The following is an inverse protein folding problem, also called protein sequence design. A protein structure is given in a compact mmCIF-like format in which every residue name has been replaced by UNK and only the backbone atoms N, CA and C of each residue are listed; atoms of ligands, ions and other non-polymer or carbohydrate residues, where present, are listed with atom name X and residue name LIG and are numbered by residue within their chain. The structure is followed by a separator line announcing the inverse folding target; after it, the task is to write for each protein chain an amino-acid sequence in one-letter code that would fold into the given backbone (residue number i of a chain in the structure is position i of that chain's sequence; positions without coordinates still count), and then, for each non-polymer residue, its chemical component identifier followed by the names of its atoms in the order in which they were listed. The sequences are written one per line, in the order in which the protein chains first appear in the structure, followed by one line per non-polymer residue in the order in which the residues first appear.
data_IF_586800146108
#
_entry.id   IF_586800146108
#
_cell.length_a   1.000
_cell.length_b   1.000
_cell.length_c   1.000
_cell.angle_alpha   90.00
_cell.angle_beta   90.00
_cell.angle_gamma   90.00
#
_symmetry.space_group_name_H-M   'P 1'
#
loop_
_entity.id
_entity.type
_entity.pdbx_description
1 polymer ?
#
# COMPACT_ATOMS: atom_id res chain seq x y z
N UNK A 1 -3.30 12.63 21.48
CA UNK A 1 -4.74 13.00 20.12
C UNK A 1 -3.90 14.35 19.58
N UNK A 2 -3.67 15.26 19.92
CA UNK A 2 -3.16 16.56 19.27
C UNK A 2 -2.05 15.85 17.99
N UNK A 3 -0.97 15.44 18.85
CA UNK A 3 0.37 15.15 17.39
C UNK A 3 -0.48 13.85 16.19
N UNK A 4 -1.40 13.55 16.80
CA UNK A 4 -1.61 12.66 15.16
C UNK A 4 -2.74 13.61 14.03
N UNK A 5 -3.43 15.05 14.66
CA UNK A 5 -4.00 15.93 14.24
C UNK A 5 -3.05 16.96 13.40
N UNK A 6 -1.43 16.86 13.86
CA UNK A 6 -0.64 17.61 13.16
C UNK A 6 0.17 16.82 12.00
N UNK A 7 0.14 15.71 12.07
CA UNK A 7 0.34 14.52 11.06
C UNK A 7 -0.22 14.21 10.20
N UNK A 8 -1.67 14.23 10.21
CA UNK A 8 -2.47 14.41 8.94
C UNK A 8 -2.54 15.48 8.14
N UNK A 9 -2.31 16.80 8.51
CA UNK A 9 -1.63 17.52 8.25
C UNK A 9 -0.52 18.02 6.91
N UNK A 10 0.63 17.02 7.27
CA UNK A 10 1.17 17.00 5.98
C UNK A 10 0.73 16.70 5.10
N UNK A 11 1.39 17.42 4.06
CA UNK A 11 0.56 17.80 2.29
C UNK A 11 1.05 16.25 1.64
N UNK A 12 0.36 15.36 1.27
CA UNK A 12 0.73 14.44 0.29
C UNK A 12 0.22 14.87 -0.78
N UNK A 13 1.81 13.97 -1.70
CA UNK A 13 2.26 14.42 -3.31
C UNK A 13 0.93 14.93 -4.09
N UNK A 14 0.70 15.45 -4.68
CA UNK A 14 -0.78 16.03 -5.85
C UNK A 14 -1.35 14.53 -6.17
N UNK A 15 -0.82 13.89 -6.42
CA UNK A 15 -1.26 12.73 -7.37
C UNK A 15 -1.89 12.13 -6.61
N UNK A 16 -1.75 11.68 -5.00
CA UNK A 16 -2.69 10.88 -3.97
C UNK A 16 -4.06 12.04 -3.91
N UNK A 17 -3.75 13.50 -3.76
CA UNK A 17 -5.02 14.48 -3.49
C UNK A 17 -5.94 14.10 -4.57
N UNK A 18 -6.29 13.82 -5.88
CA UNK A 18 -6.92 13.98 -6.36
C UNK A 18 -7.27 12.00 -7.13
N UNK A 19 -6.89 10.87 -6.39
CA UNK A 19 -6.55 9.56 -6.79
C UNK A 19 -7.36 9.01 -5.97
N UNK A 20 -8.37 8.10 -5.77
CA UNK A 20 -8.92 7.27 -4.93
C UNK A 20 -7.70 6.41 -4.98
N UNK A 21 -7.65 5.83 -3.48
CA UNK A 21 -6.16 4.96 -3.57
C UNK A 21 -6.89 3.56 -2.30
N UNK A 22 -6.35 2.78 -2.33
CA UNK A 22 -6.25 1.47 -1.57
C UNK A 22 -5.29 1.39 -0.51
N UNK A 23 -4.87 1.79 0.66
CA UNK A 23 -3.07 1.70 1.29
C UNK A 23 -3.33 0.24 2.14
N UNK A 24 -2.03 -0.17 2.06
CA UNK A 24 -0.78 -0.86 2.87
C UNK A 24 -0.40 -0.47 3.60
N UNK A 25 -0.58 -0.96 4.74
CA UNK A 25 1.12 -0.52 5.82
C UNK A 25 1.93 -1.87 6.63
N UNK A 26 2.43 -2.50 5.90
CA UNK A 26 3.19 -3.52 6.68
C UNK A 26 4.56 -3.72 5.92
N UNK A 27 5.42 -4.85 6.85
CA UNK A 27 6.93 -5.23 6.42
C UNK A 27 6.53 -6.27 5.17
N UNK A 28 7.45 -5.98 4.27
CA UNK A 28 7.06 -6.75 2.89
C UNK A 28 7.80 -7.98 3.61
N UNK A 29 7.14 -9.16 3.77
CA UNK A 29 7.64 -10.09 4.40
C UNK A 29 6.26 -11.17 3.98
N UNK A 30 6.80 -12.54 3.95
CA UNK A 30 5.94 -13.77 3.63
C UNK A 30 4.95 -14.18 4.22
N UNK A 31 4.95 -13.70 5.54
CA UNK A 31 4.03 -13.84 6.78
C UNK A 31 2.59 -13.42 6.18
N UNK A 32 3.10 -11.99 5.63
CA UNK A 32 2.22 -10.82 5.38
C UNK A 32 1.06 -10.86 4.33
N UNK A 33 1.39 -12.15 3.45
CA UNK A 33 0.58 -11.98 2.42
C UNK A 33 0.09 -11.09 1.59
N UNK A 34 0.91 -10.06 1.42
CA UNK A 34 0.71 -9.41 0.09
C UNK A 34 0.44 -9.45 -1.26
N UNK A 35 1.17 -10.83 -1.63
CA UNK A 35 0.62 -11.50 -2.84
C UNK A 35 -0.46 -11.46 -2.84
N UNK A 36 -1.58 -12.17 -1.92
CA UNK A 36 -3.04 -11.80 -2.28
C UNK A 36 -3.66 -10.83 -2.71
N UNK A 37 -3.33 -9.27 -1.55
CA UNK A 37 -3.62 -8.04 -2.47
C UNK A 37 -3.42 -7.65 -3.51
N UNK A 38 -2.53 -8.33 -4.32
CA UNK A 38 -2.38 -7.79 -5.35
C UNK A 38 -3.12 -8.56 -6.51
N UNK A 39 -3.28 -9.83 -6.68
CA UNK A 39 -4.39 -10.55 -6.71
C UNK A 39 -5.80 -9.76 -6.51
N UNK A 40 -6.21 -9.62 -5.98
CA UNK A 40 -7.21 -9.04 -5.16
C UNK A 40 -7.84 -7.77 -6.19
N UNK A 41 -6.58 -6.90 -6.05
CA UNK A 41 -6.97 -5.42 -6.51
C UNK A 41 -6.68 -5.65 -8.06
N UNK A 42 -5.61 -6.10 -8.62
CA UNK A 42 -5.99 -7.00 -9.88
C UNK A 42 -7.32 -7.06 -10.71
N UNK A 43 -8.39 -8.04 -9.80
CA UNK A 43 -9.85 -7.38 -9.50
C UNK A 43 -10.60 -6.93 -9.75
N UNK A 44 -10.05 -5.97 -8.73
CA UNK A 44 -11.15 -4.45 -8.02
C UNK A 44 -10.80 -3.43 -9.10
N UNK A 45 -9.79 -3.75 -9.91
CA UNK A 45 -9.28 -2.74 -11.09
C UNK A 45 -9.81 -2.77 -12.39
N UNK A 46 -10.43 -3.83 -12.19
CA UNK A 46 -11.58 -4.08 -13.62
C UNK A 46 -13.06 -3.76 -13.22
N UNK A 47 -13.59 -3.56 -12.46
CA UNK A 47 -14.60 -2.70 -11.84
C UNK A 47 -14.50 -1.15 -11.46
N UNK A 48 -13.06 -0.99 -11.10
CA UNK A 48 -12.84 -0.02 -11.05
C UNK A 48 -11.18 0.78 -11.31
N UNK A 49 -11.16 1.42 -12.27
CA UNK A 49 -9.85 1.73 -13.53
C UNK A 49 -9.28 2.66 -12.45
N UNK A 50 -9.91 3.36 -12.06
CA UNK A 50 -9.07 4.97 -11.60
C UNK A 50 -8.77 4.71 -9.85
N UNK A 51 -8.57 3.27 -9.48
CA UNK A 51 -8.37 2.97 -8.14
C UNK A 51 -6.93 2.52 -7.94
N UNK A 52 -6.29 3.02 -7.20
CA UNK A 52 -4.66 3.07 -7.12
C UNK A 52 -4.27 2.14 -5.63
N UNK A 53 -3.66 1.05 -5.77
CA UNK A 53 -3.11 0.45 -4.29
C UNK A 53 -1.41 1.20 -4.23
N UNK A 54 -1.36 1.88 -2.80
CA UNK A 54 -0.44 1.96 -2.07
C UNK A 54 -0.01 1.08 -0.91
N UNK A 55 1.46 0.73 -1.47
CA UNK A 55 1.88 -0.03 -0.44
C UNK A 55 2.84 0.65 0.01
N UNK A 56 2.91 1.23 1.66
CA UNK A 56 3.83 1.18 2.53
C UNK A 56 4.42 0.60 3.33
N UNK A 57 5.77 0.54 3.63
CA UNK A 57 7.07 -0.44 3.74
C UNK A 57 7.95 -0.72 2.74
N UNK A 58 8.75 -1.61 3.63
CA UNK A 58 10.10 -2.01 3.01
C UNK A 58 10.19 -3.57 3.50
N UNK A 59 10.95 -4.50 2.88
CA UNK A 59 11.60 -6.00 3.17
C UNK A 59 11.91 -6.41 2.21
N UNK A 60 12.54 -7.92 2.12
CA UNK A 60 13.20 -8.57 1.67
C UNK A 60 12.22 -9.23 0.35
N UNK A 61 10.81 -9.01 0.53
CA UNK A 61 9.97 -9.26 -0.27
C UNK A 61 9.38 -8.43 -1.62
N UNK A 62 9.91 -7.41 -1.79
CA UNK A 62 10.04 -6.01 -2.23
C UNK A 62 10.02 -6.09 -3.95
N UNK A 63 11.08 -6.97 -4.18
CA UNK A 63 11.49 -7.29 -5.87
C UNK A 63 10.60 -8.62 -6.08
N UNK A 64 9.77 -9.39 -5.14
CA UNK A 64 9.43 -10.18 -5.80
C UNK A 64 8.23 -9.63 -5.84
N UNK A 65 7.68 -9.05 -5.36
CA UNK A 65 6.03 -8.28 -5.46
C UNK A 65 5.86 -7.26 -6.46
N UNK A 66 6.97 -7.08 -7.21
CA UNK A 66 7.35 -5.98 -7.80
C UNK A 66 7.01 -6.60 -8.95
N UNK A 67 7.97 -7.82 -9.25
CA UNK A 67 7.77 -9.15 -10.75
C UNK A 67 6.51 -9.05 -10.51
N UNK A 68 5.78 -9.78 -9.02
CA UNK A 68 4.25 -10.02 -9.54
C UNK A 68 3.67 -9.07 -9.44
N UNK A 69 3.85 -8.09 -9.94
CA UNK A 69 2.58 -6.95 -9.93
C UNK A 69 2.85 -6.73 -11.63
N UNK A 70 4.02 -6.67 -11.99
CA UNK A 70 4.67 -6.81 -13.38
C UNK A 70 3.70 -7.66 -14.12
N UNK A 71 4.17 -8.88 -13.75
CA UNK A 71 3.66 -9.94 -14.48
C UNK A 71 2.50 -10.11 -14.54
N UNK A 72 1.64 -9.69 -13.93
CA UNK A 72 0.19 -9.71 -13.46
C UNK A 72 -0.34 -7.96 -14.22
N UNK A 73 0.73 -7.45 -15.24
CA UNK A 73 0.15 -6.35 -16.38
C UNK A 73 -0.26 -5.03 -15.65
N UNK A 74 -0.23 -4.97 -14.32
CA UNK A 74 -0.35 -3.68 -13.83
C UNK A 74 1.06 -2.73 -13.49
N UNK A 75 0.94 -1.93 -13.91
CA UNK A 75 1.78 -0.67 -13.56
C UNK A 75 2.24 -0.23 -12.24
N UNK A 76 3.52 -0.38 -11.96
CA UNK A 76 4.17 -0.54 -10.73
C UNK A 76 5.05 0.67 -10.62
N UNK A 77 5.02 1.10 -9.66
CA UNK A 77 5.79 2.33 -9.46
C UNK A 77 6.95 1.79 -8.12
N UNK A 78 7.86 2.34 -7.89
CA UNK A 78 9.03 1.62 -6.63
C UNK A 78 9.59 2.50 -6.39
N UNK A 79 9.60 3.10 -5.54
CA UNK A 79 9.77 4.27 -4.28
C UNK A 79 11.99 4.90 -4.85
N UNK A 80 12.64 3.42 -5.09
CA UNK A 80 13.81 4.05 -5.39
C UNK A 80 14.47 3.57 -6.37
N UNK A 81 13.41 3.46 -7.48
CA UNK A 81 14.09 3.69 -9.33
C UNK A 81 13.29 4.26 -10.19
N UNK A 82 11.90 4.91 -9.67
CA UNK A 82 10.90 5.31 -10.15
C UNK A 82 10.74 7.01 -10.06
N UNK A 83 10.32 7.78 -11.26
CA UNK A 83 10.20 8.75 -10.67
C UNK A 83 8.40 9.03 -10.74
N UNK A 84 8.18 9.49 -9.69
CA UNK A 84 7.05 9.50 -9.59
C UNK A 84 5.81 10.36 -10.09
N UNK A 85 5.11 9.47 -10.91
CA UNK A 85 4.07 10.25 -12.12
C UNK A 85 2.69 9.62 -12.05
N UNK A 86 2.39 10.08 -12.75
CA UNK A 86 0.20 10.18 -12.75
C UNK A 86 0.31 8.59 -14.00
N UNK A 87 -0.43 7.86 -13.41
CA UNK A 87 -0.82 6.62 -14.54
C UNK A 87 -0.18 5.61 -13.88
N UNK A 88 0.31 5.02 -12.36
CA UNK A 88 0.52 3.55 -12.37
C UNK A 88 -0.52 3.73 -11.26
N UNK A 89 -0.70 1.94 -11.40
CA UNK A 89 -1.87 1.06 -10.63
C UNK A 89 -1.12 0.69 -9.28
N UNK A 90 -0.08 0.32 -8.79
CA UNK A 90 0.53 0.02 -7.97
C UNK A 90 1.77 1.10 -7.44
N UNK A 91 1.62 1.28 -6.08
CA UNK A 91 3.09 2.18 -5.73
C UNK A 91 3.19 2.05 -4.35
N UNK A 92 4.77 1.07 -4.69
CA UNK A 92 5.62 1.50 -3.63
C UNK A 92 6.03 1.88 -3.22
N UNK A 93 5.81 2.84 -2.26
CA UNK A 93 6.27 4.30 -1.55
C UNK A 93 7.64 4.05 -0.80
N UNK A 94 7.75 2.95 -0.12
CA UNK A 94 8.37 2.50 0.84
C UNK A 94 8.47 2.75 2.18
N UNK A 95 9.12 2.51 3.27
CA UNK A 95 9.15 3.00 4.52
C UNK A 95 8.59 4.75 4.60
N UNK A 96 7.39 4.87 5.23
CA UNK A 96 7.01 5.71 5.64
C UNK A 96 7.37 6.49 6.89
N UNK A 97 8.29 7.70 7.32
CA UNK A 97 8.01 7.74 8.89
C UNK A 97 6.45 8.21 9.30
N UNK A 98 6.09 9.00 8.28
CA UNK A 98 4.67 9.30 8.67
C UNK A 98 3.66 8.29 7.83
N UNK A 99 3.40 7.51 7.99
CA UNK A 99 1.87 6.82 7.24
C UNK A 99 0.46 7.55 7.14
N UNK A 100 0.32 8.31 7.93
CA UNK A 100 -1.06 8.76 8.69
C UNK A 100 -1.57 9.66 8.04
N UNK A 101 -0.46 10.44 6.78
CA UNK A 101 -1.47 11.67 5.72
C UNK A 101 -1.57 10.70 4.97
N UNK A 102 -1.40 9.59 4.57
CA UNK A 102 -1.55 8.71 3.53
C UNK A 102 -2.58 8.01 4.12
N UNK A 103 -3.24 7.62 5.08
CA UNK A 103 -4.01 6.93 5.77
C UNK A 103 -5.37 7.77 6.10
N UNK A 104 -5.21 9.15 6.18
CA UNK A 104 -6.46 9.77 5.62
C UNK A 104 -7.33 10.09 4.93
N UNK A 105 -6.04 10.01 4.11
CA UNK A 105 -6.74 10.77 2.35
C UNK A 105 -7.51 9.03 1.61
N UNK A 106 -6.93 8.40 2.26
CA UNK A 106 -7.52 6.74 1.70
C UNK A 106 -8.80 6.35 1.81
N UNK A 107 -9.45 6.09 0.85
CA UNK A 107 -11.30 5.20 1.17
C UNK A 107 -10.63 3.94 1.82
N UNK A 108 -10.13 3.14 1.82
CA UNK A 108 -9.87 1.86 2.44
C UNK A 108 -8.43 1.82 2.85
N UNK A 109 -8.48 1.34 4.46
CA UNK A 109 -7.25 0.45 4.86
C UNK A 109 -7.39 -0.67 4.51
N UNK A 110 -6.16 -1.47 4.08
CA UNK A 110 -6.10 -3.12 4.17
C UNK A 110 -5.29 -3.66 4.83
N UNK A 111 -5.57 -4.46 5.68
CA UNK A 111 -4.67 -5.44 6.74
C UNK A 111 -4.26 -6.59 5.85
N UNK A 112 -3.64 -7.18 5.26
CA UNK A 112 -3.84 -8.84 4.81
C UNK A 112 -3.08 -9.91 5.56
N UNK A 113 -2.71 -9.12 7.02
CA UNK A 113 -2.08 -10.34 7.75
C UNK A 113 -2.62 -11.48 7.80
N UNK A 114 -2.13 -12.98 7.45
CA UNK A 114 -2.84 -14.15 7.90
C UNK A 114 -2.85 -14.50 9.37
N UNK A 115 -1.75 -13.99 10.13
CA UNK A 115 -1.51 -14.03 11.53
C UNK A 115 -1.92 -13.21 12.60
N UNK A 116 -3.04 -12.63 13.07
CA UNK A 116 -2.71 -12.58 13.82
C UNK A 116 -3.41 -13.05 15.25
N UNK A 117 -1.86 -12.72 15.73
CA UNK A 117 -2.23 -13.68 17.26
C UNK A 117 -3.31 -13.79 17.54
N UNK A 118 -4.28 -14.72 17.71
CA UNK A 118 -5.37 -14.94 18.53
C UNK A 118 -4.49 -16.31 19.28
N UNK A 119 -3.22 -16.33 19.98
CA UNK A 119 -3.42 -17.51 20.97
C UNK A 119 -2.79 -16.71 22.64
N UNK A 120 -3.71 -16.01 22.95
CA UNK A 120 -3.90 -15.67 24.81
C UNK A 120 -5.03 -16.45 25.08
N UNK A 121 -5.02 -17.60 25.17
CA UNK A 121 -6.02 -18.26 26.21
C UNK A 121 -4.79 -18.29 27.17
N UNK A 122 -5.13 -17.52 28.39
CA UNK A 122 -4.95 -16.89 29.68
C UNK A 122 -5.32 -18.13 30.31
N UNK A 123 -4.13 -18.73 30.66
CA UNK A 123 -4.57 -20.14 32.09
C UNK A 123 -4.54 -19.61 33.03
#
# INVERSE_FOLDING_TARGET
MEEIREKIKESVPPIFANTEYIINVDRLSLSKGQWHLIRIFKKIKEEFSQLGLLILGDGELKDYLVKFSQALELKTFVWDRDMLSENFDIYFLGFQNNPFKFMAKSRLFVFPSLWEGFFKCIG
#
